data_IF_358449135224
#
_entry.id   IF_358449135224
#
_cell.length_a   1.000
_cell.length_b   1.000
_cell.length_c   1.000
_cell.angle_alpha   90.00
_cell.angle_beta   90.00
_cell.angle_gamma   90.00
#
_symmetry.space_group_name_H-M   'P 1'
#
loop_
_entity.id
_entity.type
_entity.pdbx_description
1 polymer ?
#
# COMPACT_ATOMS: atom_id res chain seq x y z
N UNK A 1 4.84 -14.13 -3.00
CA UNK A 1 4.15 -12.81 -3.57
C UNK A 1 3.44 -12.86 -4.94
N UNK A 2 2.41 -13.03 -5.21
CA UNK A 2 1.97 -13.31 -6.50
C UNK A 2 1.28 -11.35 -6.59
N UNK A 3 1.20 -10.67 -8.05
CA UNK A 3 0.78 -9.77 -8.21
C UNK A 3 -1.09 -9.95 -8.40
N UNK A 4 -1.58 -8.90 -7.99
CA UNK A 4 -3.07 -9.23 -8.38
C UNK A 4 -3.53 -7.83 -8.73
N UNK A 5 -4.97 -8.14 -9.60
CA UNK A 5 -5.53 -6.82 -10.08
C UNK A 5 -6.45 -6.51 -9.49
N UNK A 6 -7.03 -5.82 -8.48
CA UNK A 6 -8.24 -5.67 -7.59
C UNK A 6 -8.96 -4.38 -8.21
N UNK A 7 -10.20 -4.27 -7.93
CA UNK A 7 -10.78 -3.06 -7.81
C UNK A 7 -10.38 -2.11 -6.76
N UNK A 8 -9.98 -0.85 -7.26
CA UNK A 8 -9.86 0.28 -6.65
C UNK A 8 -10.68 1.42 -6.75
N UNK A 9 -11.59 1.62 -5.99
CA UNK A 9 -12.17 2.75 -6.19
C UNK A 9 -11.77 3.73 -4.87
N UNK A 10 -12.73 4.90 -5.37
CA UNK A 10 -13.00 5.74 -4.66
C UNK A 10 -13.51 5.77 -3.10
N UNK A 11 -13.55 6.19 -2.11
CA UNK A 11 -14.74 6.30 -1.32
C UNK A 11 -16.01 7.18 -1.39
N UNK A 12 -16.97 6.94 -0.80
CA UNK A 12 -17.91 8.40 -0.84
C UNK A 12 -18.06 8.72 0.05
N UNK A 13 -18.61 9.51 0.37
CA UNK A 13 -18.71 11.11 1.48
C UNK A 13 -18.79 10.62 2.42
N UNK A 14 -19.69 9.15 2.64
CA UNK A 14 -19.99 8.37 4.08
C UNK A 14 -19.00 7.49 4.52
N UNK A 15 -18.32 6.72 3.49
CA UNK A 15 -17.80 5.52 3.35
C UNK A 15 -16.58 6.82 4.40
N UNK A 16 -15.96 7.71 3.65
CA UNK A 16 -14.67 8.59 3.90
C UNK A 16 -14.82 9.40 5.56
N UNK A 17 -16.86 10.09 5.34
CA UNK A 17 -16.83 10.31 7.26
C UNK A 17 -16.52 9.28 8.36
N UNK A 18 -16.82 7.71 8.02
CA UNK A 18 -17.23 7.03 9.06
C UNK A 18 -15.41 6.44 9.19
N UNK A 19 -14.43 6.84 8.33
CA UNK A 19 -13.22 6.26 8.40
C UNK A 19 -12.27 7.72 9.01
N UNK A 20 -13.07 8.47 9.42
CA UNK A 20 -12.59 9.84 9.84
C UNK A 20 -11.84 10.58 8.71
N UNK A 21 -12.17 10.62 7.90
CA UNK A 21 -11.09 11.31 6.38
C UNK A 21 -11.96 12.62 6.11
N UNK A 22 -11.47 13.45 5.49
CA UNK A 22 -12.37 14.67 5.68
C UNK A 22 -12.15 14.94 4.17
N UNK A 23 -11.02 14.33 3.18
CA UNK A 23 -10.72 14.65 2.15
C UNK A 23 -10.97 13.35 0.52
N UNK A 24 -11.93 12.21 1.39
CA UNK A 24 -12.22 11.01 0.87
C UNK A 24 -10.83 10.31 0.82
N UNK A 25 -11.23 8.72 0.77
CA UNK A 25 -9.68 7.81 0.29
C UNK A 25 -10.46 6.74 -0.36
N UNK A 26 -8.99 5.94 -1.03
CA UNK A 26 -9.59 4.78 -1.67
C UNK A 26 -9.76 3.43 -0.92
N UNK A 27 -10.69 2.65 -1.42
CA UNK A 27 -11.16 1.45 -1.44
C UNK A 27 -10.24 0.04 -2.07
N UNK A 28 -9.79 -0.87 -1.87
CA UNK A 28 -9.41 -1.99 -2.35
C UNK A 28 -10.83 -2.58 -2.12
N UNK A 29 -11.03 -3.37 -3.13
CA UNK A 29 -12.11 -4.33 -3.09
C UNK A 29 -11.69 -5.63 -4.17
N UNK A 30 -11.42 -6.80 -3.02
CA UNK A 30 -10.86 -8.24 -2.87
C UNK A 30 -11.76 -9.35 -2.61
N UNK A 31 -12.34 -9.84 -3.50
CA UNK A 31 -13.09 -11.07 -3.02
C UNK A 31 -14.19 -11.31 -1.98
N UNK A 32 -14.49 -9.98 -2.13
CA UNK A 32 -15.79 -9.25 -1.41
C UNK A 32 -15.84 -8.60 -0.12
N UNK A 33 -14.37 -8.56 -0.02
CA UNK A 33 -13.69 -7.47 1.18
C UNK A 33 -13.28 -6.19 0.88
N UNK A 34 -13.47 -5.41 1.64
CA UNK A 34 -13.11 -4.25 1.09
C UNK A 34 -11.73 -3.73 2.29
N UNK A 35 -10.93 -2.82 1.64
CA UNK A 35 -9.88 -2.38 2.25
C UNK A 35 -9.27 -1.31 2.37
N UNK A 36 -9.03 -0.28 3.33
CA UNK A 36 -9.22 1.43 3.33
C UNK A 36 -7.61 1.48 2.98
N UNK A 37 -7.27 1.73 1.59
CA UNK A 37 -6.22 2.44 1.44
C UNK A 37 -5.30 3.46 2.07
N UNK A 38 -4.17 4.05 2.34
CA UNK A 38 -3.25 4.50 2.68
C UNK A 38 -2.72 4.99 1.53
N UNK A 39 -3.29 5.24 0.50
CA UNK A 39 -3.36 5.90 -1.27
C UNK A 39 -3.96 7.30 -0.79
N UNK A 40 -3.32 7.94 -1.74
CA UNK A 40 -4.19 8.68 -2.54
C UNK A 40 -4.62 9.02 -3.88
N UNK A 41 -4.98 9.85 -4.99
CA UNK A 41 -5.25 9.49 -6.26
C UNK A 41 -4.19 9.67 -7.34
N UNK A 42 -3.53 10.08 -7.09
CA UNK A 42 -1.79 10.41 -8.23
C UNK A 42 -1.08 9.21 -7.79
N UNK A 43 -1.08 8.60 -6.73
CA UNK A 43 -0.16 7.11 -6.23
C UNK A 43 -0.31 6.18 -7.36
N UNK A 44 0.57 5.65 -7.48
CA UNK A 44 1.09 4.42 -7.87
C UNK A 44 1.05 3.65 -6.77
N UNK A 45 -0.29 2.44 -7.45
CA UNK A 45 -0.71 1.54 -6.28
C UNK A 45 -0.61 -0.11 -6.81
N UNK A 46 0.50 -0.60 -6.31
CA UNK A 46 0.72 -2.27 -6.84
C UNK A 46 0.34 -3.24 -5.69
N UNK A 47 -0.58 -4.29 -5.71
CA UNK A 47 -1.28 -5.21 -4.86
C UNK A 47 -0.73 -6.72 -5.12
N UNK A 48 -0.52 -6.96 -4.38
CA UNK A 48 0.29 -8.42 -4.05
C UNK A 48 -0.73 -9.08 -3.35
N UNK A 49 -0.65 -10.69 -3.37
CA UNK A 49 -0.78 -12.01 -2.27
C UNK A 49 0.22 -13.06 -2.15
N UNK A 50 0.15 -13.19 -0.89
CA UNK A 50 1.41 -13.61 -0.40
C UNK A 50 0.64 -14.77 1.14
N UNK A 51 0.81 -15.75 0.94
CA UNK A 51 -0.62 -16.94 1.85
C UNK A 51 -1.47 -15.90 2.25
N UNK A 52 -2.20 -15.97 3.26
CA UNK A 52 -3.47 -15.03 4.05
C UNK A 52 -3.34 -13.39 3.48
N UNK A 53 -2.38 -13.48 3.63
CA UNK A 53 -2.08 -11.74 3.55
C UNK A 53 -2.20 -10.75 2.28
N UNK A 54 -2.80 -9.75 1.85
CA UNK A 54 -2.78 -8.91 0.65
C UNK A 54 -1.54 -7.64 1.08
N UNK A 55 -0.92 -7.68 0.37
CA UNK A 55 0.43 -6.77 0.28
C UNK A 55 -0.35 -5.15 -0.39
N UNK A 56 0.12 -3.44 -0.05
CA UNK A 56 -0.48 -3.17 -0.85
C UNK A 56 0.79 -2.26 -1.13
N UNK A 57 1.22 -1.85 -1.89
CA UNK A 57 2.61 -1.15 -2.22
C UNK A 57 1.99 0.43 -2.74
N UNK A 58 2.56 1.62 -2.04
CA UNK A 58 2.15 2.45 -2.66
C UNK A 58 2.98 3.51 -2.78
N UNK A 59 3.60 4.14 -3.88
CA UNK A 59 4.53 4.91 -4.37
C UNK A 59 4.05 6.50 -4.79
N UNK A 60 4.76 7.53 -4.49
CA UNK A 60 4.49 8.41 -4.88
C UNK A 60 5.87 9.62 -4.80
N UNK A 61 6.59 9.34 -6.46
CA UNK A 61 7.84 9.96 -7.19
C UNK A 61 7.99 11.87 -6.64
N UNK A 62 6.89 12.39 -6.99
CA UNK A 62 6.27 13.94 -6.35
C UNK A 62 6.33 13.93 -5.02
N UNK A 63 5.34 13.55 -4.31
CA UNK A 63 6.10 13.89 -2.70
C UNK A 63 7.07 13.01 -1.96
N UNK A 64 7.86 11.79 -2.79
CA UNK A 64 9.18 11.61 -2.47
C UNK A 64 8.96 10.08 -1.02
N UNK A 65 7.52 9.50 -1.16
CA UNK A 65 7.35 8.33 -0.18
C UNK A 65 7.13 7.27 -0.98
N UNK A 66 7.68 6.09 -0.19
CA UNK A 66 7.26 4.39 -0.12
C UNK A 66 6.37 4.11 0.86
N UNK A 67 5.45 3.48 0.79
CA UNK A 67 4.21 2.52 1.88
C UNK A 67 4.41 1.43 1.54
N UNK A 68 4.32 0.44 2.27
CA UNK A 68 3.98 -1.02 2.13
C UNK A 68 2.86 -0.95 3.14
N UNK A 69 1.55 -1.28 3.08
CA UNK A 69 0.72 -1.73 4.03
C UNK A 69 -0.03 -3.65 3.92
N UNK A 70 -0.04 -3.77 5.58
CA UNK A 70 -0.25 -5.27 4.90
C UNK A 70 -1.75 -5.69 5.88
N UNK A 71 -2.67 -6.30 4.91
CA UNK A 71 -4.18 -6.59 5.72
C UNK A 71 -4.25 -8.31 5.48
N UNK A 72 -5.24 -8.71 6.80
CA UNK A 72 -5.40 -9.56 6.78
C UNK A 72 -7.16 -9.53 6.13
N UNK A 73 -7.36 -10.91 5.76
CA UNK A 73 -9.16 -11.23 5.51
C UNK A 73 -9.86 -10.90 6.51
N UNK A 74 -10.68 -9.66 6.16
CA UNK A 74 -12.12 -9.49 6.76
C UNK A 74 -11.23 -8.17 7.58
N UNK A 75 -9.98 -7.62 8.10
CA UNK A 75 -9.74 -6.58 8.45
C UNK A 75 -9.32 -5.92 7.39
N UNK A 76 -10.67 -4.04 7.34
CA UNK A 76 -10.58 -3.13 6.49
C UNK A 76 -9.43 -2.65 6.87
N UNK A 77 -8.82 -2.32 7.89
CA UNK A 77 -7.80 -1.14 8.06
C UNK A 77 -6.32 -2.37 8.31
N UNK A 78 -4.99 -2.17 7.84
CA UNK A 78 -3.61 -2.50 7.53
C UNK A 78 -3.52 -2.71 8.94
N UNK A 79 -2.96 -4.02 9.13
CA UNK A 79 -2.45 -4.51 10.42
C UNK A 79 -1.26 -4.20 10.72
N UNK A 80 -0.56 -4.16 9.73
CA UNK A 80 0.94 -3.47 9.42
C UNK A 80 1.09 -2.59 8.50
N UNK A 81 2.07 -1.77 8.81
CA UNK A 81 2.72 -0.38 7.89
C UNK A 81 4.31 -0.50 7.94
N UNK A 82 4.85 -0.26 6.43
CA UNK A 82 5.91 0.43 6.43
C UNK A 82 6.05 1.40 6.08
N UNK A 83 6.66 2.56 6.16
CA UNK A 83 6.55 3.93 5.43
C UNK A 83 8.01 4.88 5.39
N UNK A 84 8.18 4.62 4.15
CA UNK A 84 9.75 5.39 3.99
C UNK A 84 9.26 7.00 3.35
N UNK A 85 9.89 8.07 3.54
CA UNK A 85 9.29 9.00 2.95
C UNK A 85 10.66 9.77 2.94
N UNK A 86 11.81 9.84 2.23
CA UNK A 86 13.17 10.03 2.10
C UNK A 86 13.85 9.02 1.53
N UNK A 87 15.16 9.54 0.34
CA UNK A 87 15.66 9.09 -0.63
C UNK A 87 17.13 8.56 0.20
N UNK A 88 17.37 9.21 1.06
CA UNK A 88 18.08 8.58 2.32
C UNK A 88 17.34 6.98 2.95
N UNK A 89 16.16 7.38 3.51
CA UNK A 89 15.91 6.10 3.83
C UNK A 89 15.51 5.01 3.00
N UNK A 90 15.32 5.49 1.55
CA UNK A 90 14.53 4.33 0.28
C UNK A 90 16.24 4.29 0.21
N UNK A 91 17.22 4.21 -0.02
CA UNK A 91 19.16 4.02 -0.06
C UNK A 91 19.25 3.35 0.83
N UNK A 92 18.90 3.45 2.26
CA UNK A 92 19.45 2.84 3.33
C UNK A 92 18.61 1.24 3.29
N UNK A 93 17.19 1.58 3.42
CA UNK A 93 16.33 0.19 3.09
C UNK A 93 16.55 -0.52 2.06
N UNK A 94 16.36 -0.12 0.92
CA UNK A 94 16.31 -1.04 -0.21
C UNK A 94 17.95 -1.02 -0.89
N UNK A 95 18.58 0.07 -0.57
CA UNK A 95 19.88 -0.05 -1.04
C UNK A 95 19.92 1.25 -2.29
N UNK A 96 21.02 1.33 -2.84
CA UNK A 96 21.52 2.26 -3.52
C UNK A 96 20.71 2.30 -5.34
N UNK A 97 20.29 0.73 -5.99
CA UNK A 97 19.73 1.28 -6.84
C UNK A 97 18.35 0.53 -6.59
N UNK A 98 17.74 1.49 -5.40
CA UNK A 98 16.10 1.04 -5.64
C UNK A 98 15.32 1.40 -6.99
N UNK A 99 15.79 2.59 -6.91
CA UNK A 99 15.09 3.28 -8.35
C UNK A 99 14.85 2.06 -9.66
N UNK A 100 15.86 0.94 -9.50
CA UNK A 100 15.77 -0.12 -10.75
C UNK A 100 15.21 -1.39 -10.13
N UNK A 101 14.62 -0.88 -9.53
CA UNK A 101 13.97 -2.62 -8.44
C UNK A 101 12.56 -2.62 -9.69
N UNK A 102 12.14 -3.43 -9.71
CA UNK A 102 10.19 -3.63 -9.64
C UNK A 102 9.26 -3.59 -8.74
N UNK A 103 8.34 -3.42 -8.63
CA UNK A 103 7.40 -3.09 -7.69
C UNK A 103 7.31 -4.15 -6.44
N UNK A 104 7.32 -5.58 -6.94
CA UNK A 104 7.38 -7.01 -6.80
C UNK A 104 8.72 -7.09 -5.66
N UNK A 105 9.64 -6.31 -6.02
CA UNK A 105 11.06 -6.66 -5.41
C UNK A 105 11.02 -5.52 -3.74
N UNK A 106 10.48 -4.27 -4.35
CA UNK A 106 10.48 -3.45 -3.54
C UNK A 106 9.30 -3.52 -2.33
N UNK A 107 8.50 -4.34 -2.36
CA UNK A 107 7.39 -5.31 -1.62
C UNK A 107 7.96 -6.23 -0.97
N UNK A 108 8.57 -7.21 -1.78
CA UNK A 108 9.61 -8.17 -0.78
C UNK A 108 10.17 -7.91 0.19
N UNK A 109 11.16 -6.81 -0.38
CA UNK A 109 12.10 -6.48 0.84
C UNK A 109 11.74 -5.70 1.70
N UNK A 110 10.33 -4.92 2.10
CA UNK A 110 10.09 -4.31 2.97
C UNK A 110 8.78 -5.21 3.69
N UNK A 111 8.48 -6.55 2.82
CA UNK A 111 7.66 -7.18 4.06
C UNK A 111 8.79 -7.67 5.06
N UNK A 112 10.01 -7.87 4.99
CA UNK A 112 10.77 -7.97 5.92
C UNK A 112 11.03 -7.15 7.37
N UNK A 113 10.50 -6.23 6.87
CA UNK A 113 10.00 -5.16 8.17
C UNK A 113 8.83 -5.27 9.08
N UNK A 114 8.10 -5.90 8.18
CA UNK A 114 6.80 -5.86 9.41
C UNK A 114 6.66 -6.92 10.24
N UNK A 115 7.61 -6.85 10.54
CA UNK A 115 7.86 -7.90 11.77
C UNK A 115 7.13 -6.88 13.50
#
# INVERSE_FOLDING_TARGET
MTPILPSIRRMTFQEASEAGLHSGGLILEHRGNSYHLNAGLSDSVHVFTSSIAIYVLTTNRGHGYIGLDAYLPNEPDPINTVFLHSDYQFTETLGSKWKYMSPRTIATKLINYLI
#
